data_IF_310327773362
#
_entry.id   IF_310327773362
#
_cell.length_a   1.000
_cell.length_b   1.000
_cell.length_c   1.000
_cell.angle_alpha   90.00
_cell.angle_beta   90.00
_cell.angle_gamma   90.00
#
_symmetry.space_group_name_H-M   'P 1'
#
loop_
_entity.id
_entity.type
_entity.pdbx_description
1 polymer ?
#
# COMPACT_ATOMS: atom_id res chain seq x y z
N UNK A 1 -17.65 1.36 -5.87
CA UNK A 1 -17.25 0.07 -5.31
C UNK A 1 -16.27 -0.26 -5.40
N UNK A 2 -14.79 -0.56 -4.62
CA UNK A 2 -13.81 -0.81 -5.17
C UNK A 2 -13.62 -2.47 -5.86
N UNK A 3 -13.00 -2.71 -6.49
CA UNK A 3 -13.38 -3.83 -7.31
C UNK A 3 -12.11 -5.02 -7.24
N UNK A 4 -11.48 -4.63 -6.10
CA UNK A 4 -10.65 -5.59 -5.32
C UNK A 4 -10.91 -6.13 -4.03
N UNK A 5 -10.43 -7.35 -3.70
CA UNK A 5 -10.98 -8.09 -2.53
C UNK A 5 -10.08 -7.52 -1.47
N UNK A 6 -9.26 -7.16 -1.45
CA UNK A 6 -8.51 -5.93 -0.43
C UNK A 6 -9.15 -4.55 -0.43
N UNK A 7 -10.57 -3.93 -0.73
CA UNK A 7 -11.01 -2.75 -0.93
C UNK A 7 -9.69 -1.34 -1.57
N UNK A 8 -9.75 -0.48 -0.91
CA UNK A 8 -8.44 0.75 -1.27
C UNK A 8 -7.12 0.23 -1.27
N UNK A 9 -7.25 -0.47 0.43
CA UNK A 9 -5.46 -1.07 -0.07
C UNK A 9 -5.02 -2.01 -0.97
N UNK A 10 -6.01 -3.26 -1.53
CA UNK A 10 -5.78 -3.84 -2.42
C UNK A 10 -5.75 -3.31 -3.78
N UNK A 11 -6.22 -2.47 -4.31
CA UNK A 11 -6.42 -1.64 -5.26
C UNK A 11 -5.12 -1.26 -5.35
N UNK A 12 -4.32 -0.52 -4.56
CA UNK A 12 -3.07 0.29 -4.21
C UNK A 12 -1.29 -0.83 -4.22
N UNK A 13 -1.77 -2.00 -4.01
CA UNK A 13 -1.01 -3.00 -4.13
C UNK A 13 -0.98 -3.27 -5.30
N UNK A 14 -1.98 -3.70 -6.22
CA UNK A 14 -2.40 -4.51 -7.31
C UNK A 14 -1.79 -2.75 -8.52
N UNK A 15 -1.86 -1.99 -8.21
CA UNK A 15 -1.48 -0.85 -9.03
C UNK A 15 0.14 -0.51 -8.41
N UNK A 16 0.26 -1.14 -7.69
CA UNK A 16 2.12 -0.66 -7.87
C UNK A 16 2.73 -1.94 -8.79
N UNK A 17 2.37 -3.39 -8.41
CA UNK A 17 2.49 -4.44 -9.21
C UNK A 17 2.38 -4.21 -10.57
N UNK A 18 1.21 -3.91 -10.57
CA UNK A 18 1.26 -3.88 -12.54
C UNK A 18 1.79 -2.76 -13.10
N UNK A 19 2.47 -1.42 -12.38
CA UNK A 19 3.53 -0.31 -12.56
C UNK A 19 4.93 -1.21 -12.47
N UNK A 20 5.07 -1.82 -11.98
CA UNK A 20 6.14 -2.88 -11.43
C UNK A 20 7.26 -1.86 -10.47
N UNK A 21 6.75 -0.72 -9.50
CA UNK A 21 6.65 -0.06 -8.81
C UNK A 21 7.55 -1.01 -7.51
N UNK A 22 8.53 -0.93 -7.29
CA UNK A 22 8.88 -1.27 -5.68
C UNK A 22 8.11 -0.77 -4.43
N UNK A 23 7.76 -1.12 -3.62
CA UNK A 23 7.96 -1.10 -2.50
C UNK A 23 7.51 -2.30 -1.71
N UNK A 24 8.18 -2.09 0.00
CA UNK A 24 8.10 -2.50 0.96
C UNK A 24 6.91 -2.48 1.92
N UNK A 25 5.86 -3.28 2.73
CA UNK A 25 5.51 -3.17 3.68
C UNK A 25 6.63 -2.28 5.45
N UNK A 26 5.45 -1.64 5.97
CA UNK A 26 6.60 -1.04 6.57
C UNK A 26 5.57 -1.17 8.35
N UNK A 27 6.06 -0.88 9.63
CA UNK A 27 5.47 -0.30 10.76
C UNK A 27 5.16 -1.66 11.06
N UNK A 28 3.61 -1.54 11.89
CA UNK A 28 2.38 -2.49 12.18
C UNK A 28 1.98 -2.77 10.74
N UNK A 29 2.17 -2.73 10.02
CA UNK A 29 1.78 -4.13 8.54
C UNK A 29 2.52 -4.94 8.42
N UNK A 30 4.06 -4.50 8.56
CA UNK A 30 5.36 -4.91 8.50
C UNK A 30 5.49 -6.45 9.36
N UNK A 31 5.01 -6.12 10.66
CA UNK A 31 5.24 -6.64 11.81
C UNK A 31 3.81 -7.82 12.03
N UNK A 32 2.42 -7.17 11.21
CA UNK A 32 1.56 -8.55 11.46
C UNK A 32 2.13 -9.46 10.49
N UNK A 33 2.57 -8.82 9.06
CA UNK A 33 2.55 -9.84 7.93
C UNK A 33 3.96 -10.58 8.55
N UNK A 34 4.90 -10.54 9.44
CA UNK A 34 5.82 -11.44 9.47
C UNK A 34 5.53 -12.17 10.88
N UNK A 35 4.36 -12.16 11.25
CA UNK A 35 3.97 -12.43 12.75
C UNK A 35 4.52 -12.07 14.06
N UNK A 36 5.45 -11.12 14.17
CA UNK A 36 5.80 -10.59 15.18
C UNK A 36 4.80 -9.78 16.03
N UNK A 37 3.68 -9.50 15.47
CA UNK A 37 2.45 -9.10 16.19
C UNK A 37 1.20 -10.04 15.54
N UNK A 38 0.35 -10.10 16.66
CA UNK A 38 -0.99 -10.35 16.23
C UNK A 38 -1.91 -9.57 16.28
N UNK A 39 -1.44 -8.23 16.65
CA UNK A 39 -2.56 -7.14 16.21
C UNK A 39 -2.50 -6.52 14.98
N UNK A 40 -3.96 -6.58 14.58
CA UNK A 40 -4.21 -6.57 13.09
C UNK A 40 -4.02 -4.72 12.88
N UNK A 41 -3.63 -4.55 11.97
CA UNK A 41 -3.18 -3.04 11.51
C UNK A 41 -4.42 -2.24 10.71
N UNK A 42 -4.48 -0.69 11.59
CA UNK A 42 -5.83 -0.47 11.16
C UNK A 42 -5.67 0.06 9.97
N UNK A 43 -4.31 0.67 9.29
CA UNK A 43 -3.97 0.81 7.83
C UNK A 43 -2.82 0.22 7.55
N UNK A 44 -3.14 0.13 6.16
CA UNK A 44 -2.21 -0.52 5.48
C UNK A 44 -0.72 0.90 5.75
N UNK A 45 0.44 0.18 5.67
CA UNK A 45 1.65 0.92 5.89
C UNK A 45 2.43 0.63 4.64
N UNK A 46 2.80 1.23 3.88
CA UNK A 46 3.96 1.09 2.78
C UNK A 46 5.00 2.43 2.62
N UNK A 47 6.03 2.23 1.90
CA UNK A 47 7.41 2.66 1.79
C UNK A 47 7.74 2.54 0.36
N UNK A 48 7.30 2.98 -0.19
CA UNK A 48 7.68 3.05 -2.00
C UNK A 48 9.16 3.10 -2.27
N UNK A 49 9.78 2.28 -2.56
CA UNK A 49 11.02 2.83 -2.68
C UNK A 49 11.92 3.47 -3.91
N UNK A 50 10.98 3.53 -5.31
CA UNK A 50 11.36 4.16 -6.20
C UNK A 50 10.14 5.45 -6.44
N UNK A 51 10.76 6.84 -7.14
CA UNK A 51 9.78 7.65 -7.57
C UNK A 51 9.06 7.71 -8.43
N UNK A 52 8.07 7.71 -8.44
CA UNK A 52 7.20 7.49 -9.89
C UNK A 52 6.81 8.85 -10.18
N UNK A 53 6.18 9.67 -11.25
CA UNK A 53 6.10 11.13 -11.95
C UNK A 53 4.95 11.10 -11.74
N UNK A 54 3.74 10.60 -11.31
CA UNK A 54 2.51 9.87 -11.24
C UNK A 54 1.68 10.59 -10.23
N UNK A 55 0.71 11.43 -9.63
CA UNK A 55 -0.20 11.30 -8.70
C UNK A 55 -0.90 10.14 -8.79
N UNK A 56 -1.41 9.10 -7.76
CA UNK A 56 -2.11 8.12 -7.16
C UNK A 56 -3.19 8.48 -6.33
N UNK A 57 -4.32 8.95 -6.86
CA UNK A 57 -5.51 8.78 -6.23
C UNK A 57 -6.49 7.50 -6.15
N UNK A 58 -6.53 7.19 -4.71
CA UNK A 58 -7.18 5.95 -4.69
C UNK A 58 -8.36 6.12 -3.88
N UNK A 59 -9.55 6.44 -3.52
CA UNK A 59 -10.76 6.78 -2.84
C UNK A 59 -10.06 8.46 -2.27
N UNK A 60 -10.16 8.92 -1.18
CA UNK A 60 -9.62 9.27 0.18
C UNK A 60 -7.86 9.37 -0.35
N UNK A 61 -7.48 8.21 -0.24
CA UNK A 61 -6.09 8.52 0.07
C UNK A 61 -5.46 8.62 -1.86
N UNK A 62 -4.66 9.48 -1.22
CA UNK A 62 -3.43 10.05 -2.16
C UNK A 62 -1.91 10.06 -1.67
N UNK A 63 -1.67 9.51 -2.93
CA UNK A 63 0.05 9.22 -2.79
C UNK A 63 0.31 10.06 -4.05
N UNK A 64 1.45 11.05 -3.39
CA UNK A 64 1.97 11.51 -4.24
C UNK A 64 3.48 11.56 -3.56
N UNK A 65 4.66 11.39 -4.37
CA UNK A 65 5.89 11.59 -3.58
C UNK A 65 6.66 13.34 -4.44
N UNK A 66 6.56 13.90 -3.22
CA UNK A 66 7.74 15.40 -3.35
C UNK A 66 9.02 14.92 -3.46
#
# INVERSE_FOLDING_TARGET
>A
MFAADGGPDGVLIETLDRLKIPYEFSGLTASYLDGSSTQIPANLEIKIKKRFSRKLVIGKKTFDQV
#
